data_IF_604938110361
#
_entry.id   IF_604938110361
#
_cell.length_a   1.000
_cell.length_b   1.000
_cell.length_c   1.000
_cell.angle_alpha   90.00
_cell.angle_beta   90.00
_cell.angle_gamma   90.00
#
_symmetry.space_group_name_H-M   'P 1'
#
loop_
_entity.id
_entity.type
_entity.pdbx_description
1 polymer ?
#
# COMPACT_ATOMS: atom_id res chain seq x y z
N UNK A 1 -3.52 21.13 17.27
CA UNK A 1 -4.10 21.82 16.15
C UNK A 1 -4.60 21.92 14.72
N UNK A 2 -5.69 21.90 14.66
CA UNK A 2 -6.27 21.69 13.08
C UNK A 2 -6.28 22.68 12.30
N UNK A 3 -5.39 22.58 11.22
CA UNK A 3 -4.96 23.72 10.19
C UNK A 3 -6.52 23.39 9.05
N UNK A 4 -6.48 24.14 8.18
CA UNK A 4 -7.98 24.24 7.32
C UNK A 4 -7.32 24.87 6.00
N UNK A 5 -7.15 23.68 5.14
CA UNK A 5 -6.89 23.48 3.83
C UNK A 5 -7.58 23.96 2.71
N UNK A 6 -7.68 25.38 2.04
CA UNK A 6 -8.90 25.38 0.99
C UNK A 6 -7.87 25.43 -0.72
N UNK A 7 -8.80 24.23 -1.93
CA UNK A 7 -7.64 24.20 -2.63
C UNK A 7 -9.37 24.41 -3.68
N UNK A 8 -8.89 24.78 -4.76
CA UNK A 8 -9.55 24.77 -6.34
C UNK A 8 -9.51 23.49 -6.70
N UNK A 9 -10.81 22.61 -7.18
CA UNK A 9 -10.41 21.69 -7.97
C UNK A 9 -11.27 22.05 -9.49
N UNK A 10 -10.84 21.40 -10.66
CA UNK A 10 -11.57 21.50 -12.05
C UNK A 10 -12.70 20.71 -11.88
N UNK A 11 -13.70 21.13 -13.03
CA UNK A 11 -14.74 21.00 -12.34
C UNK A 11 -15.27 19.49 -13.24
N UNK A 12 -14.17 18.53 -13.97
CA UNK A 12 -14.07 17.34 -14.07
C UNK A 12 -13.24 16.79 -13.49
N UNK A 13 -12.29 17.04 -12.78
CA UNK A 13 -11.37 16.29 -11.37
C UNK A 13 -13.04 16.51 -10.28
N UNK A 14 -13.52 17.28 -10.11
CA UNK A 14 -14.89 17.23 -9.04
C UNK A 14 -15.38 16.12 -9.28
N UNK A 15 -16.09 16.12 -10.67
CA UNK A 15 -17.07 14.99 -11.01
C UNK A 15 -16.35 14.14 -10.71
N UNK A 16 -15.47 13.42 -11.35
CA UNK A 16 -14.52 11.92 -10.91
C UNK A 16 -14.45 11.68 -10.04
N UNK A 17 -13.85 12.88 -8.99
CA UNK A 17 -13.91 12.33 -7.32
C UNK A 17 -15.14 12.23 -6.54
N UNK A 18 -16.08 13.14 -7.18
CA UNK A 18 -17.60 12.90 -6.59
C UNK A 18 -18.09 11.57 -7.11
N UNK A 19 -17.76 10.58 -8.32
CA UNK A 19 -18.41 9.82 -8.76
C UNK A 19 -17.42 8.60 -7.76
N UNK A 20 -16.31 8.79 -7.51
CA UNK A 20 -15.56 7.60 -6.91
C UNK A 20 -15.94 7.60 -4.89
N UNK A 21 -16.35 8.82 -4.99
CA UNK A 21 -17.16 9.08 -3.34
C UNK A 21 -18.18 8.27 -3.85
N UNK A 22 -19.12 8.79 -4.09
CA UNK A 22 -20.74 7.92 -4.06
C UNK A 22 -20.50 6.44 -4.23
N UNK A 23 -19.38 5.67 -5.21
CA UNK A 23 -19.31 4.31 -4.88
C UNK A 23 -18.65 3.35 -3.52
N UNK A 24 -18.05 4.56 -2.97
CA UNK A 24 -17.35 4.12 -1.77
C UNK A 24 -18.42 4.54 -0.84
N UNK A 25 -19.27 5.16 -0.21
CA UNK A 25 -20.51 5.80 0.07
C UNK A 25 -19.96 6.95 1.35
N UNK A 26 -18.81 7.90 0.75
CA UNK A 26 -17.42 8.32 1.54
C UNK A 26 -18.39 10.05 1.23
N UNK A 27 -18.26 10.88 2.26
CA UNK A 27 -18.60 12.52 2.09
C UNK A 27 -17.08 13.08 1.26
N UNK A 28 -17.16 14.28 0.52
CA UNK A 28 -16.37 14.88 0.11
C UNK A 28 -15.05 14.88 1.44
N UNK A 29 -15.46 15.48 2.24
CA UNK A 29 -14.45 15.29 3.54
C UNK A 29 -13.48 14.54 3.96
N UNK A 30 -13.78 13.31 4.25
CA UNK A 30 -13.71 12.01 4.57
C UNK A 30 -12.57 11.51 3.13
N UNK A 31 -13.12 11.58 2.20
CA UNK A 31 -12.49 11.63 0.97
C UNK A 31 -11.57 11.89 1.09
N UNK A 32 -11.31 13.42 0.58
CA UNK A 32 -9.94 14.14 0.71
C UNK A 32 -9.31 14.25 2.13
N UNK A 33 -10.00 13.86 3.33
CA UNK A 33 -8.85 13.15 4.43
C UNK A 33 -8.57 12.10 4.22
N UNK A 34 -8.71 10.70 3.33
CA UNK A 34 -8.27 9.24 3.03
C UNK A 34 -7.47 9.55 2.04
N UNK A 35 -7.55 10.72 0.71
CA UNK A 35 -6.51 10.74 -0.45
C UNK A 35 -5.64 11.70 0.07
N UNK A 36 -5.67 12.66 1.13
CA UNK A 36 -4.08 12.59 1.73
C UNK A 36 -3.68 11.92 3.01
N UNK A 37 -4.42 11.66 3.66
CA UNK A 37 -3.90 10.26 4.31
C UNK A 37 -3.01 8.99 3.85
N UNK A 38 -3.48 8.87 2.62
CA UNK A 38 -2.64 7.84 1.57
C UNK A 38 -1.88 8.62 1.11
N UNK A 39 -1.83 9.46 0.47
CA UNK A 39 -0.76 10.32 -0.30
C UNK A 39 0.42 10.18 0.69
N UNK A 40 0.48 10.96 2.04
CA UNK A 40 1.39 10.81 2.77
C UNK A 40 2.18 8.93 3.45
N UNK A 41 1.39 8.16 3.47
CA UNK A 41 1.69 7.42 3.48
C UNK A 41 2.49 6.90 2.89
N UNK A 42 1.93 6.64 1.21
CA UNK A 42 2.75 6.45 0.10
C UNK A 42 3.64 7.04 0.01
N UNK A 43 4.23 8.14 0.49
CA UNK A 43 5.63 9.13 0.13
C UNK A 43 5.94 8.97 1.30
N UNK A 44 5.60 8.98 2.68
CA UNK A 44 6.64 8.60 4.07
C UNK A 44 7.25 7.24 3.59
N UNK A 45 6.27 6.27 2.54
CA UNK A 45 6.41 4.78 2.72
C UNK A 45 7.83 4.56 2.48
N UNK A 46 8.99 4.61 3.50
CA UNK A 46 10.35 3.50 3.15
C UNK A 46 11.69 4.97 3.18
N UNK A 47 12.16 4.85 4.49
CA UNK A 47 13.37 6.00 4.55
C UNK A 47 14.42 4.43 3.90
N UNK A 48 15.18 5.08 2.61
CA UNK A 48 16.06 4.37 2.24
C UNK A 48 17.21 4.13 2.76
N UNK A 49 17.21 4.39 4.22
CA UNK A 49 18.42 4.48 4.98
C UNK A 49 17.74 3.88 6.53
N UNK A 50 16.84 3.30 5.92
CA UNK A 50 16.26 2.55 7.49
C UNK A 50 17.14 1.33 8.01
N UNK A 51 17.79 1.13 8.77
CA UNK A 51 18.91 0.35 9.29
C UNK A 51 18.35 -1.29 9.25
N UNK A 52 17.09 -2.04 9.48
CA UNK A 52 16.45 -2.80 9.12
C UNK A 52 16.30 -3.45 7.76
N UNK A 53 15.84 -2.18 6.69
CA UNK A 53 15.99 -2.37 5.33
C UNK A 53 17.36 -2.59 4.43
N UNK A 54 18.17 -1.74 4.96
CA UNK A 54 19.47 -1.61 4.48
C UNK A 54 20.24 -2.69 4.75
N UNK A 55 20.33 -3.07 5.90
CA UNK A 55 20.70 -4.86 6.46
C UNK A 55 20.99 -5.57 5.50
N UNK A 56 21.97 -5.79 5.01
CA UNK A 56 21.97 -7.44 4.56
C UNK A 56 21.80 -8.33 5.38
N UNK A 57 21.27 -9.57 4.80
CA UNK A 57 20.70 -10.41 5.84
C UNK A 57 22.14 -10.99 5.99
N UNK A 58 21.80 -11.24 7.69
CA UNK A 58 23.31 -11.69 8.00
C UNK A 58 23.79 -13.64 8.33
N UNK A 59 22.19 -14.13 8.28
CA UNK A 59 22.06 -15.32 8.10
C UNK A 59 23.10 -15.69 6.35
N UNK A 60 24.31 -16.58 7.23
CA UNK A 60 24.90 -17.05 5.70
C UNK A 60 24.51 -18.79 6.09
N UNK A 61 22.78 -19.07 5.70
CA UNK A 61 23.22 -19.87 5.22
C UNK A 61 23.72 -21.39 3.92
N UNK A 62 24.14 -20.12 2.92
CA UNK A 62 24.50 -20.62 1.49
C UNK A 62 23.54 -21.34 1.42
N UNK A 63 22.04 -21.21 1.29
CA UNK A 63 20.96 -22.14 0.62
C UNK A 63 20.17 -20.81 0.25
N UNK A 64 19.92 -20.25 -1.29
CA UNK A 64 19.03 -18.94 -1.64
C UNK A 64 17.46 -19.29 -1.33
N UNK A 65 17.07 -21.05 -1.38
CA UNK A 65 16.07 -21.61 -1.32
C UNK A 65 15.13 -22.01 -0.19
N UNK A 66 16.13 -21.67 0.90
CA UNK A 66 15.51 -22.19 2.66
C UNK A 66 14.23 -21.40 2.78
N UNK A 67 14.21 -20.16 2.76
CA UNK A 67 12.64 -19.12 2.75
C UNK A 67 11.55 -20.12 1.62
N UNK A 68 11.46 -19.98 0.73
CA UNK A 68 11.08 -20.90 -0.25
C UNK A 68 10.27 -22.30 0.33
N UNK A 69 11.69 -23.08 0.63
CA UNK A 69 11.01 -24.41 1.54
C UNK A 69 10.94 -24.52 2.80
N UNK A 70 10.74 -23.27 3.33
CA UNK A 70 9.95 -22.87 4.64
C UNK A 70 8.35 -22.71 4.88
N UNK A 71 8.18 -21.70 3.78
CA UNK A 71 7.17 -21.55 3.81
C UNK A 71 6.53 -22.81 2.52
N UNK A 72 6.77 -23.73 1.88
CA UNK A 72 6.10 -24.84 1.63
C UNK A 72 6.23 -25.99 2.98
N UNK A 73 6.86 -26.29 3.28
CA UNK A 73 6.31 -27.04 4.71
C UNK A 73 5.19 -26.63 5.71
N UNK A 74 5.28 -25.47 5.99
CA UNK A 74 4.00 -24.24 6.67
C UNK A 74 3.03 -24.46 5.72
N UNK A 75 2.65 -24.10 4.42
CA UNK A 75 1.68 -23.85 4.16
C UNK A 75 1.41 -24.85 2.85
N UNK A 76 2.49 -25.64 2.42
CA UNK A 76 2.32 -26.48 1.64
C UNK A 76 2.45 -26.55 -0.24
N UNK A 77 2.54 -27.18 -1.65
CA UNK A 77 2.62 -26.65 -2.46
C UNK A 77 1.61 -25.92 -2.71
N UNK A 78 0.93 -25.00 -2.91
CA UNK A 78 0.09 -24.04 -4.04
C UNK A 78 -0.38 -24.79 -5.06
N UNK A 79 -0.82 -26.18 -5.01
CA UNK A 79 -1.42 -26.70 -6.26
C UNK A 79 -2.36 -25.28 -7.19
N UNK A 80 -1.30 -25.01 -8.45
CA UNK A 80 -2.25 -24.29 -9.48
C UNK A 80 -3.40 -25.14 -9.95
N UNK A 81 -4.60 -24.64 -9.46
CA UNK A 81 -5.59 -24.96 -9.77
C UNK A 81 -5.54 -24.72 -11.82
N UNK A 82 -4.71 -25.37 -12.43
CA UNK A 82 -5.44 -25.12 -13.79
C UNK A 82 -6.88 -25.17 -13.82
N UNK A 83 -7.15 -24.25 -14.76
CA UNK A 83 -8.36 -23.94 -15.14
C UNK A 83 -8.62 -25.08 -16.23
N UNK A 84 -9.64 -25.54 -16.00
CA UNK A 84 -10.67 -26.24 -17.27
C UNK A 84 -11.90 -26.41 -17.01
#
# INVERSE_FOLDING_TARGET
MAKVVQTSLEEEEYRVFRDLLEKRKLSIREGLRKAVTRMLEEEVRVDPKDPFLVRRPRGRSGLGDLSRKHDEYLYGKKKSRASS
#
